data_IF_812530019287
#
_entry.id   IF_812530019287
#
_cell.length_a   1.000
_cell.length_b   1.000
_cell.length_c   1.000
_cell.angle_alpha   90.00
_cell.angle_beta   90.00
_cell.angle_gamma   90.00
#
_symmetry.space_group_name_H-M   'P 1'
#
loop_
_entity.id
_entity.type
_entity.pdbx_description
1 polymer ?
#
# COMPACT_ATOMS: atom_id res chain seq x y z
N UNK A 1 20.79 -14.51 -6.67
CA UNK A 1 20.53 -14.71 -6.85
C UNK A 1 18.57 -14.10 -7.11
N UNK A 2 18.24 -13.78 -7.62
CA UNK A 2 16.60 -13.33 -7.47
C UNK A 2 15.52 -14.54 -7.92
N UNK A 3 14.40 -14.66 -6.61
CA UNK A 3 13.86 -15.99 -7.14
C UNK A 3 12.66 -15.97 -8.03
N UNK A 4 13.08 -16.85 -8.95
CA UNK A 4 12.37 -17.05 -10.14
C UNK A 4 10.20 -17.31 -9.59
N UNK A 5 9.71 -16.18 -8.61
CA UNK A 5 8.35 -16.88 -8.82
C UNK A 5 7.23 -16.61 -9.30
N UNK A 6 7.36 -15.80 -10.34
CA UNK A 6 6.70 -14.97 -11.23
C UNK A 6 7.13 -15.10 -13.09
N UNK A 7 6.41 -15.59 -13.77
CA UNK A 7 6.54 -15.42 -15.69
C UNK A 7 6.51 -13.75 -15.64
N UNK A 8 7.87 -13.34 -16.46
CA UNK A 8 7.66 -12.25 -17.32
C UNK A 8 6.05 -11.60 -17.11
N UNK A 9 5.09 -13.14 -17.89
CA UNK A 9 3.99 -12.50 -18.48
C UNK A 9 3.00 -12.25 -17.67
N UNK A 10 3.00 -13.11 -16.48
CA UNK A 10 2.47 -12.84 -15.17
C UNK A 10 2.37 -11.53 -14.20
N UNK A 11 3.69 -11.26 -14.39
CA UNK A 11 4.21 -9.71 -13.90
C UNK A 11 3.38 -8.94 -14.85
N UNK A 12 3.59 -8.66 -16.09
CA UNK A 12 2.78 -8.26 -17.17
C UNK A 12 1.57 -8.03 -16.86
N UNK A 13 0.24 -8.89 -16.92
CA UNK A 13 -0.29 -9.26 -16.40
C UNK A 13 -1.59 -8.57 -15.10
N UNK A 14 -0.44 -8.70 -14.20
CA UNK A 14 -0.70 -8.16 -12.91
C UNK A 14 -0.13 -6.79 -13.09
N UNK A 15 0.77 -6.23 -13.27
CA UNK A 15 0.92 -4.38 -13.39
C UNK A 15 -0.46 -4.05 -14.34
N UNK A 16 -1.17 -4.61 -15.61
CA UNK A 16 -1.79 -3.92 -16.31
C UNK A 16 -3.61 -4.42 -15.41
N UNK A 17 -3.60 -5.06 -14.49
CA UNK A 17 -4.41 -5.79 -13.79
C UNK A 17 -4.66 -4.64 -12.57
N UNK A 18 -3.73 -4.18 -11.40
CA UNK A 18 -3.08 -3.10 -10.67
C UNK A 18 -3.78 -1.50 -11.68
N UNK A 19 -3.34 -1.31 -12.59
CA UNK A 19 -3.09 -0.21 -13.32
C UNK A 19 -4.44 0.02 -13.56
N UNK A 20 -5.55 -1.01 -14.31
CA UNK A 20 -6.93 -0.82 -13.90
C UNK A 20 -7.82 -0.92 -13.41
N UNK A 21 -7.03 -1.32 -12.04
CA UNK A 21 -8.16 -1.37 -10.77
C UNK A 21 -7.93 0.03 -9.92
N UNK A 22 -6.34 0.39 -9.89
CA UNK A 22 -6.32 1.67 -9.64
C UNK A 22 -6.29 3.23 -10.55
N UNK A 23 -6.86 2.84 -11.77
CA UNK A 23 -7.29 3.92 -12.51
C UNK A 23 -8.80 3.97 -12.39
N UNK A 24 -9.77 2.99 -12.08
CA UNK A 24 -11.17 3.49 -11.51
C UNK A 24 -11.19 3.38 -10.41
N UNK A 25 -10.19 3.06 -9.32
CA UNK A 25 -10.58 3.34 -7.90
C UNK A 25 -10.46 4.55 -7.06
N UNK A 26 -8.75 4.69 -8.02
CA UNK A 26 -8.55 6.22 -7.29
C UNK A 26 -9.87 7.31 -7.75
N UNK A 27 -10.33 7.41 -9.02
CA UNK A 27 -11.87 8.43 -9.20
C UNK A 27 -12.56 8.22 -8.07
N UNK A 28 -12.86 7.21 -7.74
CA UNK A 28 -14.21 6.78 -7.35
C UNK A 28 -13.46 7.17 -5.72
N UNK A 29 -12.78 6.94 -5.19
CA UNK A 29 -11.90 7.10 -3.72
C UNK A 29 -12.20 9.13 -3.71
N UNK A 30 -12.38 9.50 -4.42
CA UNK A 30 -12.19 11.02 -4.63
C UNK A 30 -13.56 11.56 -4.24
N UNK A 31 -14.65 10.56 -4.84
CA UNK A 31 -16.00 10.97 -4.66
C UNK A 31 -17.14 10.33 -3.10
N UNK A 32 -18.31 10.88 -3.13
CA UNK A 32 -18.95 10.70 -2.39
C UNK A 32 -19.64 9.14 -2.35
N UNK A 33 -18.96 7.92 -3.05
CA UNK A 33 -19.23 6.91 -3.47
C UNK A 33 -17.87 6.39 -3.29
N UNK A 34 -17.04 6.56 -2.16
CA UNK A 34 -16.08 5.96 -1.56
C UNK A 34 -15.90 4.49 -0.64
N UNK A 35 -16.77 4.60 0.28
CA UNK A 35 -17.25 3.48 0.62
C UNK A 35 -17.34 2.50 -0.17
N UNK A 36 -17.66 2.58 -1.31
CA UNK A 36 -17.88 1.56 -2.70
C UNK A 36 -15.63 0.92 -2.61
N UNK A 37 -15.30 1.61 -2.19
CA UNK A 37 -13.89 1.29 -2.88
C UNK A 37 -13.18 0.84 -1.80
N UNK A 38 -13.48 0.87 -0.37
CA UNK A 38 -13.29 0.12 0.71
C UNK A 38 -13.99 -1.29 0.81
N UNK A 39 -15.16 -1.09 0.02
CA UNK A 39 -15.21 -2.70 -0.26
C UNK A 39 -15.11 -3.55 -1.20
N UNK A 40 -14.56 -3.10 -2.05
CA UNK A 40 -14.11 -3.58 -3.25
C UNK A 40 -12.67 -3.93 -2.94
N UNK A 41 -11.91 -2.64 -2.24
CA UNK A 41 -10.48 -2.81 -1.55
C UNK A 41 -10.46 -4.42 -0.69
N UNK A 42 -10.99 -4.58 0.25
CA UNK A 42 -11.17 -5.73 1.00
C UNK A 42 -11.79 -7.12 0.10
N UNK A 43 -12.37 -7.07 -0.59
CA UNK A 43 -13.08 -8.15 -1.61
C UNK A 43 -11.54 -8.74 -2.14
N UNK A 44 -10.94 -7.83 -2.92
CA UNK A 44 -9.74 -7.93 -3.71
C UNK A 44 -8.79 -8.50 -2.52
N UNK A 45 -8.73 -7.73 -1.80
CA UNK A 45 -7.33 -8.04 -0.61
C UNK A 45 -7.99 -9.70 0.07
N UNK A 46 -9.05 -10.34 0.03
CA UNK A 46 -9.09 -11.25 0.49
C UNK A 46 -9.03 -12.22 -0.75
N UNK A 47 -9.50 -11.73 -2.01
CA UNK A 47 -9.23 -12.79 -2.91
C UNK A 47 -7.94 -12.77 -3.25
N UNK A 48 -7.17 -12.35 -3.47
CA UNK A 48 -5.67 -12.23 -3.07
C UNK A 48 -4.58 -13.00 -2.34
N UNK A 49 -5.24 -12.84 -1.11
CA UNK A 49 -4.89 -13.80 0.06
C UNK A 49 -4.63 -15.27 0.29
N UNK A 50 -6.20 -15.18 -0.19
CA UNK A 50 -6.53 -16.63 -0.83
C UNK A 50 -5.26 -17.59 -1.90
N UNK A 51 -5.63 -16.50 -3.09
CA UNK A 51 -5.24 -17.00 -4.30
C UNK A 51 -3.61 -17.21 -4.20
N UNK A 52 -2.81 -16.18 -2.88
CA UNK A 52 -1.53 -16.01 -3.14
C UNK A 52 -0.87 -16.98 -2.19
N UNK A 53 -2.07 -17.81 -1.25
CA UNK A 53 -1.31 -18.37 0.11
C UNK A 53 -1.24 -17.90 0.74
N UNK A 54 -1.65 -16.25 1.20
CA UNK A 54 -1.42 -15.86 2.43
C UNK A 54 -1.10 -16.29 3.61
N UNK A 55 -0.35 -15.74 4.34
CA UNK A 55 -0.02 -16.10 5.61
C UNK A 55 -0.07 -15.51 6.82
N UNK A 56 -0.60 -15.59 8.45
CA UNK A 56 -0.16 -14.34 9.34
C UNK A 56 1.15 -14.86 9.70
N UNK A 57 1.92 -13.43 10.06
CA UNK A 57 3.26 -13.19 10.20
C UNK A 57 3.78 -13.09 12.17
N UNK A 58 4.27 -13.43 12.38
CA UNK A 58 4.84 -13.31 13.95
C UNK A 58 5.76 -12.32 13.92
N UNK A 59 6.66 -11.47 13.09
CA UNK A 59 7.31 -10.70 13.51
C UNK A 59 7.53 -9.29 12.26
N UNK A 60 7.81 -8.06 12.40
CA UNK A 60 7.19 -7.42 11.48
C UNK A 60 8.08 -7.67 10.02
N UNK A 61 9.45 -7.71 10.65
CA UNK A 61 10.06 -8.22 8.98
C UNK A 61 9.63 -9.10 8.16
N UNK A 62 9.38 -10.44 8.75
CA UNK A 62 8.55 -11.58 7.92
C UNK A 62 7.11 -11.29 7.13
N UNK A 63 6.60 -9.96 7.81
CA UNK A 63 5.22 -9.61 7.09
C UNK A 63 5.54 -8.45 6.65
N UNK A 64 6.64 -7.54 6.37
CA UNK A 64 7.01 -6.52 5.64
C UNK A 64 7.53 -7.57 3.64
N UNK A 65 8.16 -8.58 4.06
CA UNK A 65 8.62 -9.58 3.13
C UNK A 65 7.47 -10.43 2.66
N UNK A 66 6.43 -10.70 3.49
CA UNK A 66 5.51 -11.88 3.26
C UNK A 66 4.39 -10.75 2.22
N UNK A 67 4.41 -9.34 2.48
CA UNK A 67 3.82 -8.16 1.72
C UNK A 67 4.07 -8.16 0.70
N UNK A 68 5.34 -8.05 0.27
CA UNK A 68 6.02 -7.81 -1.00
C UNK A 68 5.83 -8.76 -1.87
N UNK A 69 6.09 -10.01 -1.62
CA UNK A 69 6.26 -11.66 -1.93
C UNK A 69 4.61 -11.51 -2.92
N UNK A 70 3.28 -11.46 -1.84
CA UNK A 70 2.09 -11.36 -1.91
C UNK A 70 1.42 -9.95 -3.33
N UNK A 71 1.70 -9.42 -3.02
CA UNK A 71 1.89 -8.12 -4.25
C UNK A 71 2.46 -8.77 -5.73
N UNK A 72 3.46 -9.54 -5.90
CA UNK A 72 4.11 -10.32 -7.02
C UNK A 72 5.13 -9.33 -7.29
N UNK A 73 5.42 -8.31 -7.41
CA UNK A 73 6.03 -6.75 -7.85
C UNK A 73 7.10 -6.34 -7.17
N UNK A 74 7.31 -7.03 -6.23
CA UNK A 74 8.62 -6.61 -5.58
C UNK A 74 9.73 -5.53 -5.58
N UNK A 75 9.85 -5.29 -6.72
CA UNK A 75 10.44 -4.25 -7.33
C UNK A 75 9.71 -2.80 -7.20
N UNK A 76 8.26 -2.46 -6.98
CA UNK A 76 8.02 -1.69 -6.44
C UNK A 76 7.52 -1.44 -5.50
N UNK A 77 7.62 -2.49 -4.28
CA UNK A 77 7.35 -2.78 -2.76
C UNK A 77 8.95 -2.42 -2.08
N UNK A 78 9.54 -1.72 -1.99
CA UNK A 78 11.09 -2.01 -1.44
C UNK A 78 11.03 -1.75 0.25
N UNK A 79 11.21 -2.79 0.88
CA UNK A 79 11.90 -2.89 2.17
C UNK A 79 13.09 -1.98 2.37
N UNK A 80 13.27 -0.86 3.04
CA UNK A 80 14.46 0.29 3.05
C UNK A 80 15.42 -0.37 4.43
N UNK A 81 14.43 -0.58 5.84
CA UNK A 81 15.21 -0.83 6.49
C UNK A 81 13.68 -1.09 7.71
N UNK A 82 14.31 -1.93 8.44
CA UNK A 82 13.34 -2.65 10.05
C UNK A 82 14.02 -2.18 11.11
N UNK A 83 13.47 -1.35 12.02
CA UNK A 83 14.10 -0.74 13.35
C UNK A 83 13.14 -0.38 14.34
N UNK A 84 13.23 -1.22 15.82
CA UNK A 84 12.72 -0.67 16.40
C UNK A 84 11.03 -0.94 15.97
N UNK A 85 10.59 -2.55 16.15
CA UNK A 85 9.53 -3.33 15.85
C UNK A 85 8.82 -2.90 14.41
N UNK A 86 9.21 -1.78 13.82
CA UNK A 86 8.83 -0.97 12.69
C UNK A 86 9.38 -1.42 11.19
N UNK A 87 8.72 -2.15 10.51
CA UNK A 87 9.24 -1.90 9.23
C UNK A 87 8.94 -0.89 8.09
N UNK A 88 9.86 -0.03 7.49
CA UNK A 88 10.13 1.02 6.54
C UNK A 88 10.11 0.65 5.25
N UNK A 89 9.20 0.94 4.59
CA UNK A 89 9.20 0.43 3.02
C UNK A 89 8.49 1.56 2.07
N UNK A 90 9.15 1.81 1.09
CA UNK A 90 8.49 2.54 -0.36
C UNK A 90 7.84 1.97 -1.07
N UNK A 91 6.82 2.85 -1.95
CA UNK A 91 6.07 1.80 -2.71
C UNK A 91 6.17 3.27 -4.26
N UNK A 92 7.04 2.59 -4.89
CA UNK A 92 7.36 3.04 -6.30
C UNK A 92 6.32 2.34 -7.21
N UNK A 93 4.93 1.85 -7.05
CA UNK A 93 3.87 1.27 -8.34
C UNK A 93 3.51 2.90 -9.05
N UNK A 94 2.72 3.00 -10.10
CA UNK A 94 2.28 3.92 -10.26
C UNK A 94 0.89 4.06 -10.22
N UNK A 95 0.60 5.16 -9.66
CA UNK A 95 -0.42 5.36 -8.97
C UNK A 95 -1.28 6.17 -9.71
N UNK A 96 -2.84 6.61 -9.69
CA UNK A 96 -3.80 7.31 -10.22
C UNK A 96 -4.23 8.76 -9.50
N UNK A 97 -3.67 8.90 -8.59
CA UNK A 97 -3.87 9.52 -7.68
C UNK A 97 -1.98 10.40 -6.84
N UNK A 98 -1.47 9.78 -7.95
CA UNK A 98 0.05 10.68 -7.82
C UNK A 98 -0.36 12.15 -8.15
N UNK A 99 0.32 13.32 -7.79
CA UNK A 99 0.67 14.48 -8.30
C UNK A 99 -0.94 15.75 -8.03
N UNK A 100 -1.92 14.97 -7.16
CA UNK A 100 -3.48 15.19 -7.29
C UNK A 100 -3.68 16.34 -6.40
N UNK A 101 -2.71 16.37 -5.19
CA UNK A 101 -3.11 16.82 -4.05
C UNK A 101 -3.89 16.00 -2.93
N UNK A 102 -5.20 14.91 -3.68
CA UNK A 102 -5.73 14.52 -2.66
C UNK A 102 -5.14 13.29 -1.82
N UNK A 103 -4.47 13.69 -0.61
CA UNK A 103 -3.75 12.74 0.24
C UNK A 103 -4.77 11.99 0.85
N UNK A 104 -6.41 12.09 1.34
CA UNK A 104 -6.97 11.78 2.02
C UNK A 104 -7.63 10.77 0.94
N UNK A 105 -8.04 10.74 -0.57
CA UNK A 105 -8.40 9.99 -1.69
C UNK A 105 -6.90 9.02 -1.35
N UNK A 106 -5.81 9.08 -1.47
CA UNK A 106 -4.68 7.90 -1.40
C UNK A 106 -4.69 7.01 -0.09
N UNK A 107 -5.32 7.78 1.03
CA UNK A 107 -5.20 7.14 2.16
C UNK A 107 -6.37 6.01 2.29
N UNK A 108 -7.29 6.38 1.49
CA UNK A 108 -9.04 5.69 1.04
C UNK A 108 -8.27 4.66 0.43
N UNK A 109 -7.67 4.73 -0.80
CA UNK A 109 -6.71 4.36 -1.86
C UNK A 109 -5.91 2.24 -1.25
N UNK A 110 -5.44 3.35 -0.37
CA UNK A 110 -4.40 2.16 1.01
C UNK A 110 -5.02 1.05 1.40
N UNK A 111 -6.52 1.22 1.25
CA UNK A 111 -7.23 0.42 2.18
C UNK A 111 -7.31 -1.14 1.58
N UNK A 112 -6.71 -1.62 0.62
CA UNK A 112 -5.84 -2.80 -0.48
C UNK A 112 -4.86 -3.46 0.64
N UNK A 113 -3.86 -2.85 0.62
CA UNK A 113 -2.75 -2.74 1.32
C UNK A 113 -3.05 -2.83 3.03
N UNK A 114 -3.81 -2.30 3.42
CA UNK A 114 -4.45 -2.59 5.31
C UNK A 114 -5.24 -3.63 5.12
N UNK A 115 -5.77 -4.02 4.57
CA UNK A 115 -6.48 -5.27 4.29
C UNK A 115 -5.73 -6.56 4.34
N UNK A 116 -4.91 -6.33 3.54
CA UNK A 116 -4.40 -7.34 3.44
C UNK A 116 -3.19 -7.66 4.86
N UNK A 117 -2.38 -6.72 5.20
CA UNK A 117 -1.61 -6.48 6.43
C UNK A 117 -2.67 -7.03 7.57
N UNK A 118 -4.07 -6.42 7.76
CA UNK A 118 -4.26 -6.58 9.02
C UNK A 118 -5.07 -8.17 9.07
N UNK A 119 -4.86 -9.18 7.59
CA UNK A 119 -4.84 -10.28 8.04
C UNK A 119 -3.32 -11.10 8.23
N UNK A 120 -2.35 -10.35 7.90
CA UNK A 120 -1.20 -10.90 8.46
C UNK A 120 -0.62 -11.09 10.01
N UNK A 121 -1.15 -9.97 10.63
CA UNK A 121 -1.39 -9.52 12.14
C UNK A 121 -0.67 -7.78 12.29
N UNK A 122 -0.95 -7.65 11.12
CA UNK A 122 -0.27 -6.14 11.36
C UNK A 122 -0.96 -5.07 10.77
N UNK A 123 -0.64 -3.68 11.02
CA UNK A 123 -0.99 -2.22 10.71
C UNK A 123 -0.09 -1.56 10.00
N UNK A 124 -0.47 -0.58 8.57
CA UNK A 124 -0.12 -0.28 7.60
C UNK A 124 -0.14 1.67 7.97
N UNK A 125 0.68 2.23 8.68
CA UNK A 125 0.38 3.58 8.36
C UNK A 125 1.37 4.23 6.55
N UNK A 126 0.81 5.12 5.93
CA UNK A 126 1.21 5.73 5.05
C UNK A 126 1.81 7.14 5.57
N UNK A 127 3.11 7.33 5.50
CA UNK A 127 3.98 8.47 6.44
C UNK A 127 4.08 9.27 5.14
N UNK A 128 4.39 8.84 3.90
CA UNK A 128 4.26 10.15 2.91
C UNK A 128 3.84 9.70 1.48
N UNK A 129 2.86 10.52 0.89
CA UNK A 129 2.12 10.16 0.05
C UNK A 129 2.70 10.70 -1.31
N UNK A 130 2.29 10.09 -2.76
CA UNK A 130 3.15 10.90 -3.98
C UNK A 130 1.49 11.84 -4.53
N UNK A 131 0.54 11.63 -3.90
CA UNK A 131 -0.76 12.44 -3.67
C UNK A 131 -0.20 13.71 -3.38
N UNK A 132 0.65 14.45 -2.84
CA UNK A 132 1.17 15.15 -2.01
C UNK A 132 2.36 15.87 -3.89
N UNK A 133 1.94 16.74 -4.67
CA UNK A 133 3.04 17.34 -5.50
C UNK A 133 5.02 17.29 -5.03
N UNK A 134 5.01 17.32 -3.86
CA UNK A 134 5.97 17.59 -3.12
C UNK A 134 6.94 16.60 -2.78
N UNK A 135 5.98 15.50 -2.56
CA UNK A 135 6.70 14.02 -2.53
C UNK A 135 7.29 13.40 -4.16
N UNK A 136 8.73 13.48 -4.35
CA UNK A 136 9.47 12.93 -4.78
C UNK A 136 9.86 11.51 -4.34
N UNK A 137 9.90 10.52 -5.60
CA UNK A 137 10.63 9.34 -5.02
C UNK A 137 9.38 8.09 -5.49
N UNK A 138 9.04 7.46 -4.44
CA UNK A 138 8.04 6.96 -3.78
C UNK A 138 7.33 6.87 -2.54
N UNK A 139 5.89 6.26 -2.40
CA UNK A 139 5.05 6.89 -1.33
C UNK A 139 5.98 5.73 -0.34
N UNK A 140 6.03 6.61 0.73
CA UNK A 140 6.92 5.90 2.46
C UNK A 140 5.91 5.77 3.25
N UNK A 141 5.67 3.87 3.52
CA UNK A 141 5.12 3.77 4.27
C UNK A 141 5.92 2.96 5.68
N UNK A 142 4.74 2.71 6.90
CA UNK A 142 5.69 2.05 8.06
C UNK A 142 4.50 0.96 8.33
N UNK A 143 5.28 -0.34 8.66
CA UNK A 143 4.46 -1.60 8.93
C UNK A 143 4.57 -1.57 10.34
N UNK A 144 3.54 -1.97 11.27
CA UNK A 144 3.81 -3.34 12.66
C UNK A 144 2.65 -3.83 13.01
N UNK A 145 3.24 -4.43 13.95
CA UNK A 145 2.19 -5.90 14.64
C UNK A 145 0.85 -4.92 14.90
N UNK A 146 -0.27 -5.45 15.26
CA UNK A 146 -1.69 -4.93 14.91
C UNK A 146 -1.65 -5.01 16.85
N UNK A 147 -2.35 -3.52 16.50
CA UNK A 147 -2.38 -3.35 18.84
C UNK A 147 -1.13 -2.87 18.73
N UNK A 148 -0.05 -2.59 18.01
CA UNK A 148 1.50 -1.47 18.64
C UNK A 148 0.49 -0.26 19.77
N UNK A 149 0.75 -0.07 20.25
CA UNK A 149 0.04 1.16 21.26
C UNK A 149 0.51 2.15 21.33
N UNK A 150 2.19 1.98 20.56
CA UNK A 150 3.34 3.92 20.28
C UNK A 150 2.11 4.61 18.85
N UNK A 151 2.00 5.71 19.10
CA UNK A 151 1.53 6.61 18.13
C UNK A 151 2.18 7.70 17.66
N UNK A 152 3.59 7.33 17.28
CA UNK A 152 4.90 8.20 16.97
C UNK A 152 4.53 8.07 15.56
N UNK A 153 4.04 7.61 14.62
CA UNK A 153 3.88 7.14 13.34
C UNK A 153 2.69 8.23 12.66
N UNK A 154 2.88 9.65 12.29
CA UNK A 154 2.17 10.09 11.86
C UNK A 154 1.68 10.02 10.38
N UNK A 155 0.63 9.81 10.25
CA UNK A 155 -0.19 9.33 9.08
C UNK A 155 -0.38 10.78 8.19
N UNK A 156 -0.07 10.41 6.60
CA UNK A 156 0.16 11.42 5.26
C UNK A 156 -1.12 12.29 5.57
N UNK A 157 -2.06 11.65 5.65
CA UNK A 157 -3.99 12.28 5.29
C UNK A 157 -4.13 13.06 6.94
N UNK A 158 -3.05 13.00 7.83
CA UNK A 158 -3.85 14.02 8.90
C UNK A 158 -2.62 15.41 8.85
N UNK A 159 -1.32 15.07 8.26
CA UNK A 159 -0.16 16.06 7.96
C UNK A 159 -0.42 16.08 6.39
N UNK A 160 -1.41 16.45 5.52
CA UNK A 160 -0.61 16.96 3.87
C UNK A 160 0.22 17.76 4.30
N UNK A 161 1.16 17.99 3.30
CA UNK A 161 2.67 19.08 3.44
C UNK A 161 1.50 20.42 3.05
N UNK A 162 2.39 21.84 2.77
CA UNK A 162 1.38 22.87 2.82
C UNK A 162 0.62 22.62 1.09
N UNK A 163 -0.65 23.01 1.32
CA UNK A 163 -1.27 22.35 0.00
C UNK A 163 -0.96 23.68 -1.08
N UNK A 164 -0.04 23.59 -2.03
CA UNK A 164 0.00 24.05 -3.25
C UNK A 164 -1.42 24.55 -3.93
N UNK A 165 -2.06 25.47 -3.46
CA UNK A 165 -3.19 25.88 -3.58
C UNK A 165 -3.13 26.95 -4.62
N UNK A 166 -3.07 26.54 -6.06
CA UNK A 166 -3.95 27.27 -6.94
C UNK A 166 -3.77 26.80 -8.37
#
# INVERSE_FOLDING_TARGET
MQPDWIAPEDEARTIALYKRVNGTTGPIARTRAHWLTRLIARLLAASTWRRRNGRPQRDVAAMAEHWRRIFGLEKYWTLERVEDDTAYAEIRFPCSLEGTGDVRACHRLMEYDRALLRKMGGDLVVLRSRADPSVTGGCKVAIRMKGDARTDLVPAHENPGPATGA
#
